data_IF_697364837190
#
_entry.id   IF_697364837190
#
_cell.length_a   1.000
_cell.length_b   1.000
_cell.length_c   1.000
_cell.angle_alpha   90.00
_cell.angle_beta   90.00
_cell.angle_gamma   90.00
#
_symmetry.space_group_name_H-M   'P 1'
#
loop_
_entity.id
_entity.type
_entity.pdbx_description
1 polymer ?
#
# COMPACT_ATOMS: atom_id res chain seq x y z
N UNK A 1 25.91 0.68 35.39
CA UNK A 1 25.67 -0.60 34.36
C UNK A 1 23.69 -0.61 34.31
N UNK A 2 23.10 0.06 35.15
CA UNK A 2 21.63 0.04 34.52
C UNK A 2 21.43 0.85 33.50
N UNK A 3 22.03 1.50 32.24
CA UNK A 3 21.44 2.19 31.59
C UNK A 3 22.26 1.31 30.17
N UNK A 4 23.24 0.54 29.82
CA UNK A 4 23.31 -0.58 29.45
C UNK A 4 22.22 -1.25 29.07
N UNK A 5 21.92 -2.22 30.54
CA UNK A 5 20.83 -3.24 30.70
C UNK A 5 19.38 -2.44 29.81
N UNK A 6 19.10 -1.60 30.03
CA UNK A 6 17.89 -0.87 29.37
C UNK A 6 17.94 -0.53 28.15
N UNK A 7 19.12 0.10 27.47
CA UNK A 7 19.28 -0.36 25.95
C UNK A 7 19.14 -1.39 25.75
N UNK A 8 19.85 -2.43 26.34
CA UNK A 8 19.79 -3.83 25.37
C UNK A 8 18.32 -4.22 25.24
N UNK A 9 17.61 -4.58 26.12
CA UNK A 9 15.86 -4.65 26.59
C UNK A 9 15.17 -3.69 25.22
N UNK A 10 15.15 -2.65 25.15
CA UNK A 10 15.01 -1.48 24.13
C UNK A 10 15.28 -2.27 22.85
N UNK A 11 16.56 -2.25 22.46
CA UNK A 11 16.95 -2.92 21.29
C UNK A 11 15.96 -4.40 20.41
N UNK A 12 15.92 -5.07 22.43
CA UNK A 12 15.34 -6.28 21.70
C UNK A 12 13.80 -6.23 21.41
N UNK A 13 13.01 -5.58 22.18
CA UNK A 13 11.99 -4.86 22.07
C UNK A 13 11.78 -4.55 20.56
N UNK A 14 12.29 -3.97 19.85
CA UNK A 14 12.30 -3.28 18.60
C UNK A 14 12.51 -4.36 17.23
N UNK A 15 13.52 -4.95 17.88
CA UNK A 15 13.47 -6.31 16.86
C UNK A 15 12.35 -7.71 16.89
N UNK A 16 11.63 -7.54 18.51
CA UNK A 16 10.69 -8.56 18.34
C UNK A 16 9.62 -8.24 17.78
N UNK A 17 9.22 -7.20 17.87
CA UNK A 17 7.80 -6.06 17.22
C UNK A 17 8.53 -6.11 15.79
N UNK A 18 9.45 -6.36 15.37
CA UNK A 18 9.67 -5.57 14.09
C UNK A 18 9.19 -7.02 13.07
N UNK A 19 9.71 -8.07 13.97
CA UNK A 19 9.35 -9.49 13.30
C UNK A 19 7.94 -10.16 13.71
N UNK A 20 7.27 -9.62 14.70
CA UNK A 20 6.17 -10.10 15.19
C UNK A 20 4.54 -9.22 14.15
N UNK A 21 5.08 -8.26 13.05
CA UNK A 21 4.18 -7.87 12.10
C UNK A 21 3.18 -6.87 13.35
N UNK A 22 2.42 -6.45 12.48
CA UNK A 22 1.24 -5.29 13.51
C UNK A 22 0.82 -5.67 14.18
N UNK A 23 0.04 -4.77 15.31
CA UNK A 23 -0.43 -5.10 16.59
C UNK A 23 -1.74 -5.86 16.51
N UNK A 24 -2.29 -6.21 15.18
CA UNK A 24 -3.73 -7.17 14.61
C UNK A 24 -3.06 -8.71 14.82
N UNK A 25 -1.72 -8.95 14.97
CA UNK A 25 -1.08 -10.02 15.04
C UNK A 25 -1.23 -10.72 16.48
N UNK A 26 -0.98 -9.30 17.27
CA UNK A 26 -0.59 -10.09 19.07
C UNK A 26 -1.89 -10.68 19.56
N UNK A 27 -1.34 -11.55 20.72
CA UNK A 27 -2.75 -12.25 20.88
C UNK A 27 -2.48 -12.52 23.03
N UNK A 28 -3.41 -12.41 23.53
CA UNK A 28 -3.10 -12.07 24.97
C UNK A 28 -3.42 -10.77 25.39
N UNK A 29 -3.28 -11.13 26.96
CA UNK A 29 -3.83 -9.82 27.71
C UNK A 29 -2.44 -8.81 27.69
N UNK A 30 -1.24 -8.97 27.64
CA UNK A 30 0.03 -8.27 27.93
C UNK A 30 -0.04 -7.27 25.98
N UNK A 31 -0.53 -7.56 25.05
CA UNK A 31 -0.68 -6.90 24.11
C UNK A 31 -0.42 -5.31 24.41
N UNK A 32 0.21 -4.59 23.36
CA UNK A 32 0.63 -2.72 23.58
C UNK A 32 -0.71 -2.05 23.56
N UNK A 33 -0.93 -1.45 24.09
CA UNK A 33 -2.26 -0.49 23.79
C UNK A 33 -1.40 0.55 22.78
N UNK A 34 -0.27 0.94 22.77
CA UNK A 34 0.56 1.91 21.28
C UNK A 34 1.03 1.13 20.05
N UNK A 35 0.93 1.57 19.16
CA UNK A 35 1.52 1.49 17.70
C UNK A 35 3.04 2.47 17.92
N UNK A 36 4.00 1.22 17.80
CA UNK A 36 5.42 2.38 18.07
C UNK A 36 5.64 2.44 16.68
N UNK A 37 6.19 3.19 15.91
CA UNK A 37 7.10 4.04 14.89
C UNK A 37 7.45 2.87 14.25
N UNK A 38 8.66 2.29 14.99
CA UNK A 38 8.95 0.77 14.24
C UNK A 38 8.42 -0.62 14.10
N UNK A 39 7.11 -0.14 14.41
CA UNK A 39 6.01 -1.25 13.66
C UNK A 39 5.26 -0.65 12.52
N UNK A 40 6.00 0.46 11.68
CA UNK A 40 5.88 0.72 10.40
C UNK A 40 4.07 1.29 10.16
N UNK A 41 3.23 1.50 11.37
CA UNK A 41 1.62 1.50 11.14
C UNK A 41 1.51 2.60 9.79
N UNK A 42 0.90 1.67 9.24
CA UNK A 42 0.13 2.37 7.92
C UNK A 42 -1.27 3.06 8.39
N UNK A 43 -1.38 4.36 8.49
CA UNK A 43 -2.79 5.40 9.23
C UNK A 43 -3.76 4.80 8.24
N UNK A 44 -4.76 4.56 8.49
CA UNK A 44 -5.98 4.43 7.79
C UNK A 44 -6.82 6.06 7.33
N UNK A 45 -7.28 5.28 5.90
CA UNK A 45 -7.96 6.90 5.68
C UNK A 45 -9.12 7.00 6.45
N UNK A 46 -9.24 8.16 6.88
CA UNK A 46 -10.52 9.19 7.45
C UNK A 46 -11.86 8.66 7.05
N UNK A 47 -11.75 9.03 5.26
CA UNK A 47 -12.78 8.61 4.63
C UNK A 47 -13.24 7.25 4.10
N UNK A 48 -14.51 7.00 4.28
CA UNK A 48 -14.60 5.45 3.78
C UNK A 48 -15.48 5.63 2.32
N UNK A 49 -15.02 5.03 1.06
CA UNK A 49 -15.35 5.14 0.16
C UNK A 49 -16.79 4.76 -0.22
N UNK A 50 -17.52 5.25 -0.83
CA UNK A 50 -19.05 5.06 -1.12
C UNK A 50 -19.26 4.24 -2.42
N UNK A 51 -20.38 2.99 -2.89
CA UNK A 51 -20.30 2.78 -4.15
C UNK A 51 -20.28 3.67 -5.40
N UNK A 52 -20.58 5.12 -5.07
CA UNK A 52 -20.77 6.00 -6.01
C UNK A 52 -19.16 6.40 -6.22
N UNK A 53 -18.64 6.71 -5.54
CA UNK A 53 -17.47 7.23 -5.71
C UNK A 53 -16.43 5.85 -6.48
N UNK A 54 -16.61 4.98 -5.77
CA UNK A 54 -15.59 3.61 -6.67
C UNK A 54 -16.11 3.66 -8.18
N UNK A 55 -17.55 3.73 -8.30
CA UNK A 55 -17.78 3.51 -9.85
C UNK A 55 -17.37 5.42 -10.73
N UNK A 56 -17.43 6.31 -9.82
CA UNK A 56 -16.51 7.13 -10.62
C UNK A 56 -15.05 7.53 -10.62
N UNK A 57 -14.69 6.84 -10.00
CA UNK A 57 -13.19 6.41 -9.85
C UNK A 57 -12.68 5.33 -10.89
N UNK A 58 -13.66 4.62 -11.44
CA UNK A 58 -13.64 3.27 -12.22
C UNK A 58 -13.25 4.39 -13.44
N UNK A 59 -14.78 5.07 -13.15
CA UNK A 59 -14.71 5.60 -14.93
C UNK A 59 -13.55 6.35 -15.02
N UNK A 60 -13.17 7.34 -14.27
CA UNK A 60 -11.73 7.81 -14.35
C UNK A 60 -10.71 7.78 -15.02
N UNK A 61 -10.14 6.42 -14.34
CA UNK A 61 -9.34 5.21 -14.72
C UNK A 61 -9.08 4.88 -16.10
N UNK A 62 -10.52 4.12 -16.57
CA UNK A 62 -10.50 3.81 -17.87
C UNK A 62 -10.48 4.90 -18.90
N UNK A 63 -10.76 6.22 -18.84
CA UNK A 63 -10.69 7.17 -19.51
C UNK A 63 -9.13 7.64 -19.30
N UNK A 64 -8.09 7.17 -18.40
CA UNK A 64 -7.53 8.07 -18.63
C UNK A 64 -6.11 6.84 -19.50
N UNK A 65 -6.56 6.29 -20.28
CA UNK A 65 -5.33 6.01 -21.49
C UNK A 65 -4.41 4.71 -21.75
N UNK A 66 -4.40 4.38 -19.94
CA UNK A 66 -3.46 3.26 -19.48
C UNK A 66 -4.07 1.66 -20.01
N UNK A 67 -2.85 1.14 -20.33
CA UNK A 67 -3.01 0.13 -20.77
C UNK A 67 -3.71 -1.10 -19.89
N UNK A 68 -4.44 -2.23 -20.20
CA UNK A 68 -4.38 -3.39 -19.15
C UNK A 68 -3.57 -3.81 -18.50
N UNK A 69 -1.97 -4.09 -19.49
CA UNK A 69 -0.83 -4.54 -19.12
C UNK A 69 -0.14 -3.56 -18.15
N UNK A 70 -0.25 -2.22 -18.50
CA UNK A 70 0.20 -1.51 -17.33
C UNK A 70 -0.19 -1.49 -16.07
N UNK A 71 -1.88 -1.33 -16.00
CA UNK A 71 -2.14 -1.35 -14.90
C UNK A 71 -2.22 -2.62 -13.77
N UNK A 72 -2.46 -3.79 -14.54
CA UNK A 72 -2.11 -4.57 -14.04
C UNK A 72 -1.00 -5.58 -13.23
N UNK A 73 0.25 -4.97 -14.28
CA UNK A 73 1.45 -5.29 -14.20
C UNK A 73 1.87 -4.58 -12.49
N UNK A 74 1.54 -2.87 -12.54
CA UNK A 74 1.60 -1.85 -11.47
C UNK A 74 1.29 -2.63 -10.43
N UNK A 75 -0.59 -2.91 -10.63
CA UNK A 75 -0.81 -3.72 -8.95
C UNK A 75 -0.58 -5.21 -8.79
N UNK A 76 -0.20 -5.64 -9.44
CA UNK A 76 0.74 -7.04 -9.03
C UNK A 76 1.86 -6.62 -8.44
N UNK A 77 2.48 -5.88 -9.30
CA UNK A 77 3.95 -5.47 -8.24
C UNK A 77 4.11 -4.46 -7.18
N UNK A 78 2.78 -3.99 -7.40
CA UNK A 78 2.42 -3.61 -5.68
C UNK A 78 2.38 -4.24 -4.41
N UNK A 79 1.44 -5.54 -5.26
CA UNK A 79 1.14 -6.80 -4.06
C UNK A 79 1.87 -7.74 -3.59
N UNK A 80 2.83 -8.07 -4.68
CA UNK A 80 4.10 -8.98 -4.55
C UNK A 80 4.76 -8.79 -3.33
N UNK A 81 5.08 -8.31 -2.43
CA UNK A 81 5.95 -7.67 -1.65
C UNK A 81 5.35 -8.20 -0.17
N UNK A 82 4.13 -8.71 -0.33
CA UNK A 82 3.51 -9.21 0.93
C UNK A 82 3.64 -10.31 1.31
N UNK A 83 4.18 -10.24 2.68
CA UNK A 83 4.58 -11.31 3.48
C UNK A 83 3.42 -11.66 4.63
N UNK A 84 3.54 -13.02 4.65
CA UNK A 84 2.04 -13.87 5.45
C UNK A 84 2.47 -13.78 6.87
N UNK A 85 3.55 -14.03 6.87
CA UNK A 85 4.32 -14.21 8.19
C UNK A 85 4.25 -12.98 9.32
N UNK A 86 4.40 -11.58 8.99
CA UNK A 86 4.21 -10.80 9.29
C UNK A 86 3.20 -10.02 9.24
N UNK A 87 2.45 -9.83 7.82
CA UNK A 87 1.39 -9.41 7.29
C UNK A 87 2.06 -8.02 6.95
N UNK A 88 3.51 -8.18 6.55
CA UNK A 88 3.93 -6.75 6.13
C UNK A 88 3.92 -6.78 4.48
N UNK A 89 4.31 -5.46 4.32
CA UNK A 89 4.10 -5.25 2.54
C UNK A 89 2.59 -4.98 1.56
N UNK A 90 2.92 -5.84 0.61
CA UNK A 90 1.64 -5.86 -0.39
C UNK A 90 1.36 -4.16 -0.74
N UNK A 91 0.31 -4.18 -0.81
CA UNK A 91 -0.43 -3.15 -1.82
C UNK A 91 -0.81 -1.54 -0.71
N UNK A 92 -1.05 -1.98 0.60
CA UNK A 92 -0.84 -0.97 1.12
C UNK A 92 0.16 -0.55 1.84
N UNK A 93 0.08 0.80 1.67
CA UNK A 93 1.17 1.85 2.37
C UNK A 93 1.73 2.77 0.62
N UNK A 94 1.39 2.01 -0.29
CA UNK A 94 1.40 2.14 -1.69
C UNK A 94 3.01 2.72 -2.19
N UNK A 95 3.83 1.44 -1.27
CA UNK A 95 5.43 2.00 -1.34
C UNK A 95 6.26 1.70 -3.04
N UNK A 96 4.93 1.19 -3.78
CA UNK A 96 5.95 1.08 -5.21
C UNK A 96 6.42 1.97 -5.63
N UNK A 97 5.87 3.19 -5.50
CA UNK A 97 6.26 4.45 -6.14
C UNK A 97 7.34 5.36 -4.73
N UNK A 98 7.66 4.53 -3.87
CA UNK A 98 8.85 5.58 -2.85
C UNK A 98 10.07 3.80 -3.03
N UNK A 99 11.58 4.54 -3.02
CA UNK A 99 12.74 4.11 -2.97
C UNK A 99 12.56 3.42 -1.86
N UNK A 100 13.47 1.90 -1.89
CA UNK A 100 14.14 1.70 -3.26
C UNK A 100 13.32 0.71 -4.28
N UNK A 101 11.87 0.58 -3.86
CA UNK A 101 10.94 -0.08 -4.64
C UNK A 101 10.65 0.49 -5.91
N UNK A 102 10.63 1.80 -6.20
CA UNK A 102 10.44 2.47 -7.50
C UNK A 102 11.85 2.11 -8.26
N UNK A 103 12.91 1.86 -7.80
CA UNK A 103 13.68 1.63 -8.82
C UNK A 103 14.32 0.50 -8.86
N UNK A 104 13.67 -0.55 -8.29
CA UNK A 104 13.82 -2.24 -8.87
C UNK A 104 13.86 -2.14 -10.20
N UNK A 105 14.76 -3.20 -10.66
CA UNK A 105 15.01 -3.56 -12.03
C UNK A 105 13.02 -3.78 -12.64
N UNK A 106 12.48 -4.85 -12.00
CA UNK A 106 11.12 -5.36 -12.50
C UNK A 106 10.13 -3.84 -12.31
N UNK A 107 10.35 -2.83 -11.47
CA UNK A 107 9.74 -1.33 -11.58
C UNK A 107 9.88 -0.31 -12.22
N UNK A 108 11.59 -0.61 -12.58
CA UNK A 108 12.06 0.51 -13.22
C UNK A 108 11.69 0.51 -14.67
N UNK A 109 10.76 0.05 -15.28
CA UNK A 109 10.45 -0.17 -16.70
C UNK A 109 10.08 1.41 -17.43
N UNK A 110 9.81 2.23 -16.82
CA UNK A 110 8.58 3.85 -16.83
C UNK A 110 7.24 3.17 -16.78
N UNK A 111 6.69 2.34 -17.05
CA UNK A 111 5.32 1.81 -16.72
C UNK A 111 4.78 2.25 -15.23
N UNK A 112 5.63 1.56 -14.25
CA UNK A 112 5.01 1.91 -13.65
C UNK A 112 4.90 3.43 -12.57
N UNK A 113 6.00 4.22 -12.83
CA UNK A 113 6.37 5.52 -13.04
C UNK A 113 4.63 6.36 -13.75
N UNK A 114 4.54 5.64 -14.80
CA UNK A 114 3.84 6.62 -15.98
C UNK A 114 2.29 6.47 -14.91
N UNK A 115 1.75 4.93 -14.78
CA UNK A 115 0.57 4.43 -14.04
C UNK A 115 0.49 5.46 -12.78
N UNK A 116 1.66 5.34 -11.86
CA UNK A 116 1.57 5.88 -10.68
C UNK A 116 1.26 7.50 -10.86
N UNK A 117 1.74 8.29 -11.80
CA UNK A 117 1.70 9.97 -12.00
C UNK A 117 -0.12 9.53 -12.66
N UNK A 118 -0.21 9.04 -13.35
CA UNK A 118 -1.76 9.41 -13.79
C UNK A 118 -2.28 9.07 -12.49
N UNK A 119 -2.70 8.06 -11.94
CA UNK A 119 -3.16 7.74 -10.40
C UNK A 119 -3.32 9.04 -9.16
N UNK A 120 -2.10 9.96 -9.48
CA UNK A 120 -2.13 11.03 -8.44
C UNK A 120 -3.00 11.93 -9.09
N UNK A 121 -2.71 12.39 -10.25
CA UNK A 121 -3.51 13.05 -10.90
C UNK A 121 -5.02 12.62 -10.51
N UNK A 122 -5.46 11.37 -10.98
CA UNK A 122 -7.14 11.32 -10.64
C UNK A 122 -7.47 11.38 -9.56
N UNK A 123 -6.26 10.97 -7.65
CA UNK A 123 -6.15 11.27 -6.84
C UNK A 123 -6.55 12.96 -6.60
N UNK A 124 -5.40 13.52 -6.91
CA UNK A 124 -5.74 14.87 -6.35
C UNK A 124 -6.98 15.86 -7.11
N UNK A 125 -7.47 14.96 -8.21
CA UNK A 125 -8.47 15.93 -8.82
C UNK A 125 -10.00 14.99 -7.79
N UNK A 126 -10.07 14.19 -7.16
CA UNK A 126 -11.04 13.60 -6.31
C UNK A 126 -11.28 13.70 -5.05
N UNK A 127 -9.81 13.98 -4.20
CA UNK A 127 -9.62 14.51 -2.59
C UNK A 127 -10.53 16.04 -2.14
N UNK A 128 -10.95 16.30 -1.80
CA UNK A 128 -11.23 17.48 -1.45
C UNK A 128 -11.89 17.28 0.38
N UNK A 129 -12.09 18.26 0.56
CA UNK A 129 -12.13 18.44 2.37
C UNK A 129 -12.83 17.54 2.97
N UNK A 130 -14.13 16.99 2.43
CA UNK A 130 -15.04 15.51 2.37
C UNK A 130 -14.78 14.69 1.88
N UNK A 131 -13.77 14.56 0.88
CA UNK A 131 -13.56 13.17 0.22
C UNK A 131 -12.00 12.96 0.12
N UNK A 132 -11.89 11.60 0.56
CA UNK A 132 -10.62 11.49 0.22
C UNK A 132 -10.38 9.95 -0.25
N UNK A 133 -9.03 9.28 -1.04
CA UNK A 133 -8.82 8.03 -1.53
C UNK A 133 -7.05 7.76 -1.46
N UNK A 134 -6.91 6.91 -0.73
CA UNK A 134 -5.41 6.14 -1.16
C UNK A 134 -5.00 6.29 -2.18
N UNK A 135 -3.43 6.66 -2.84
CA UNK A 135 -3.02 6.02 -3.62
C UNK A 135 -3.35 4.22 -3.98
N UNK A 136 -2.60 3.81 -2.73
CA UNK A 136 -2.96 2.33 -2.62
C UNK A 136 -4.15 1.77 -2.78
N UNK A 137 -5.54 2.10 -2.57
CA UNK A 137 -6.47 1.92 -2.83
C UNK A 137 -6.90 2.39 -4.45
N UNK A 138 -6.10 3.47 -5.09
CA UNK A 138 -6.35 3.91 -6.38
C UNK A 138 -5.60 2.83 -7.24
N UNK A 139 -4.21 1.91 -6.71
CA UNK A 139 -3.52 1.40 -7.80
C UNK A 139 -3.85 -0.37 -7.82
N UNK A 140 -4.98 -0.61 -6.89
CA UNK A 140 -5.63 -1.56 -6.53
C UNK A 140 -7.22 -1.69 -7.56
N UNK A 141 -7.57 -0.30 -6.88
CA UNK A 141 -8.69 -0.35 -8.18
C UNK A 141 -8.56 -0.48 -9.62
N UNK A 142 -7.49 0.39 -10.06
CA UNK A 142 -6.68 0.14 -11.11
C UNK A 142 -6.42 -1.26 -11.82
N UNK A 143 -5.70 -1.91 -10.98
CA UNK A 143 -5.30 -3.46 -11.98
C UNK A 143 -6.58 -4.11 -11.99
N UNK A 144 -7.97 -4.18 -10.55
CA UNK A 144 -9.23 -4.29 -10.99
C UNK A 144 -9.91 -4.14 -12.93
N UNK A 145 -9.66 -3.03 -12.79
CA UNK A 145 -10.72 -1.96 -13.70
C UNK A 145 -9.33 -2.72 -15.25
N UNK A 146 -8.15 -3.08 -14.87
CA UNK A 146 -7.55 -4.00 -16.26
C UNK A 146 -7.50 -5.01 -16.42
N UNK A 147 -8.32 -5.87 -14.97
CA UNK A 147 -8.69 -7.29 -15.87
C UNK A 147 -10.36 -7.45 -16.13
N UNK A 148 -11.15 -6.30 -15.59
CA UNK A 148 -12.50 -5.98 -16.30
C UNK A 148 -12.74 -5.70 -17.64
N UNK A 149 -11.41 -4.62 -18.15
CA UNK A 149 -11.24 -4.02 -19.72
C UNK A 149 -10.83 -5.53 -20.62
N UNK A 150 -9.76 -6.64 -19.44
CA UNK A 150 -9.51 -7.89 -20.58
C UNK A 150 -10.73 -8.50 -20.40
N UNK A 151 -11.40 -8.74 -19.73
CA UNK A 151 -12.96 -9.98 -19.63
C UNK A 151 -13.62 -8.98 -20.77
N UNK A 152 -13.75 -7.54 -20.82
CA UNK A 152 -14.93 -6.99 -22.01
C UNK A 152 -14.06 -7.37 -23.58
N UNK A 153 -13.07 -7.27 -23.69
CA UNK A 153 -12.31 -7.41 -24.93
C UNK A 153 -12.66 -9.05 -25.38
N UNK A 154 -12.60 -10.07 -24.18
CA UNK A 154 -12.97 -11.45 -24.31
C UNK A 154 -14.33 -11.50 -24.41
N UNK A 155 -15.20 -10.68 -24.52
CA UNK A 155 -16.48 -10.95 -24.86
C UNK A 155 -17.11 -11.06 -23.09
N UNK A 156 -16.72 -10.99 -22.49
CA UNK A 156 -17.24 -11.64 -20.61
C UNK A 156 -17.30 -10.34 -20.14
N UNK A 157 -18.53 -10.24 -19.39
CA UNK A 157 -18.76 -8.83 -18.65
C UNK A 157 -18.78 -9.71 -16.73
N UNK A 158 -17.36 -9.42 -16.83
CA UNK A 158 -17.06 -9.71 -14.92
C UNK A 158 -16.61 -8.37 -14.33
N UNK A 159 -17.24 -8.58 -12.99
CA UNK A 159 -16.99 -7.28 -11.91
C UNK A 159 -15.92 -7.89 -10.46
N UNK A 160 -14.84 -7.34 -10.86
CA UNK A 160 -14.05 -7.69 -9.85
C UNK A 160 -14.48 -7.14 -8.29
N UNK A 161 -14.47 -7.92 -7.22
CA UNK A 161 -14.35 -7.56 -5.89
C UNK A 161 -13.53 -6.14 -5.38
N UNK A 162 -13.65 -4.93 -4.96
CA UNK A 162 -13.10 -4.14 -4.19
C UNK A 162 -13.50 -3.82 -3.12
N UNK A 163 -12.72 -4.28 -2.06
CA UNK A 163 -12.45 -3.60 -0.41
C UNK A 163 -11.77 -2.58 -0.29
N UNK A 164 -12.17 -1.24 -0.12
CA UNK A 164 -11.41 -0.07 0.13
C UNK A 164 -10.87 -0.54 1.66
N UNK A 165 -9.65 1.01 1.86
CA UNK A 165 -9.39 1.51 3.24
C UNK A 165 -7.94 1.12 3.49
N UNK A 166 -7.04 1.20 2.54
CA UNK A 166 -5.43 0.84 2.65
C UNK A 166 -5.48 2.28 2.65
N UNK A 167 -4.21 2.58 3.01
CA UNK A 167 -3.52 3.61 3.63
C UNK A 167 -2.11 3.95 2.36
N UNK A 168 -1.52 4.91 2.89
CA UNK A 168 -0.38 5.29 1.41
C UNK A 168 0.41 5.77 2.90
N UNK A 169 1.65 5.85 3.09
CA UNK A 169 2.60 6.26 3.72
C UNK A 169 3.96 6.86 2.65
N UNK A 170 4.42 7.84 3.23
CA UNK A 170 5.06 9.07 2.80
C UNK A 170 6.63 8.64 2.80
N UNK A 171 7.01 7.51 3.63
CA UNK A 171 8.60 6.94 3.78
C UNK A 171 8.55 5.28 3.57
N UNK A 172 9.69 4.82 3.24
CA UNK A 172 9.78 3.51 3.29
C UNK A 172 10.98 3.26 5.00
N UNK A 173 10.28 2.67 5.95
CA UNK A 173 11.55 2.11 6.81
C UNK A 173 12.33 0.83 6.43
N UNK A 174 13.18 1.19 5.19
CA UNK A 174 13.80 0.75 5.72
C UNK A 174 15.03 0.11 5.18
N UNK A 175 15.48 1.03 6.71
CA UNK A 175 16.67 1.14 6.93
C UNK A 175 16.34 0.05 8.89
N UNK A 176 17.25 -0.80 8.44
CA UNK A 176 17.46 -1.31 10.07
C UNK A 176 18.47 0.22 10.56
N UNK A 177 17.67 0.41 11.81
CA UNK A 177 18.41 1.69 12.27
C UNK A 177 19.86 1.22 12.82
N UNK A 178 21.31 1.50 11.50
CA UNK A 178 22.23 1.26 12.19
C UNK A 178 23.04 0.98 13.37
N UNK A 179 22.77 0.03 13.91
CA UNK A 179 23.27 -0.27 15.00
C UNK A 179 24.99 -0.15 15.08
N UNK A 180 25.25 1.10 14.76
CA UNK A 180 26.62 1.54 14.97
C UNK A 180 26.86 2.70 15.45
N UNK A 181 28.18 2.34 16.68
CA UNK A 181 28.57 2.96 17.16
C UNK A 181 27.88 3.23 18.59
#
# INVERSE_FOLDING_TARGET
>A
LLSRGLGDVYKRQKLTHRDMGPRACYLGSEVPKEELIWQDPVKKPKYKLKAKDIKDLKSQISKSKLSVSELVSTAWASASTYRGSDKRGGANGARIRLEPQINWEVNNNGKTTKVISALEKIQNKFNTKKKSVSLADLIVLGGNIGIEMAAKKAGKKIEVPFSPGRGAVSYTHLTLPTICS
#
